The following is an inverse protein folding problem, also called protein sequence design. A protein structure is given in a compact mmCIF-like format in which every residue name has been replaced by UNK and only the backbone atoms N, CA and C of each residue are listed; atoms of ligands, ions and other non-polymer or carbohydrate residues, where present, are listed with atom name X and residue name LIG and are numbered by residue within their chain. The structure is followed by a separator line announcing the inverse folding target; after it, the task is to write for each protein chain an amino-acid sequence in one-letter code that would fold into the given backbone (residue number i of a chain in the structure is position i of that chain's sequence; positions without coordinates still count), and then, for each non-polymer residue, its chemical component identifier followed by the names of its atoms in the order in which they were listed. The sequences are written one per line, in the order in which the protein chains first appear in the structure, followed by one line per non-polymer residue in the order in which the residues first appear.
data_IF_611517245938
#
_entry.id   IF_611517245938
#
_cell.length_a   1.000
_cell.length_b   1.000
_cell.length_c   1.000
_cell.angle_alpha   90.00
_cell.angle_beta   90.00
_cell.angle_gamma   90.00
#
_symmetry.space_group_name_H-M   'P 1'
#
loop_
_entity.id
_entity.type
_entity.pdbx_description
1 polymer ?
#
# COMPACT_ATOMS: atom_id res chain seq x y z
N UNK A 1 -22.60 1.47 -18.24
CA UNK A 1 -22.45 0.67 -17.42
C UNK A 1 -20.47 -0.49 -17.23
N UNK A 2 -20.04 -0.39 -18.08
CA UNK A 2 -18.15 -0.76 -18.11
C UNK A 2 -17.86 0.02 -17.61
N UNK A 3 -18.22 1.63 -17.39
CA UNK A 3 -17.61 2.71 -17.19
C UNK A 3 -18.01 2.99 -15.56
N UNK A 4 -18.67 2.93 -15.52
CA UNK A 4 -19.16 3.08 -13.59
C UNK A 4 -18.65 1.80 -13.19
N UNK A 5 -18.63 0.55 -13.67
CA UNK A 5 -18.05 -0.28 -12.64
C UNK A 5 -16.26 -0.30 -12.76
N UNK A 6 -16.01 0.26 -13.69
CA UNK A 6 -14.22 0.66 -14.21
C UNK A 6 -13.86 1.63 -12.92
N UNK A 7 -15.01 3.06 -12.85
CA UNK A 7 -14.98 3.54 -12.30
C UNK A 7 -14.60 3.76 -10.67
N UNK A 8 -15.75 2.69 -10.31
CA UNK A 8 -16.11 2.54 -8.94
C UNK A 8 -14.69 1.89 -8.70
N UNK A 9 -13.85 0.54 -9.00
CA UNK A 9 -12.86 -0.09 -8.66
C UNK A 9 -12.08 1.25 -8.02
N UNK A 10 -11.37 2.23 -9.39
CA UNK A 10 -10.59 3.10 -9.59
C UNK A 10 -10.82 4.17 -7.91
N UNK A 11 -12.18 4.59 -8.00
CA UNK A 11 -12.20 5.18 -6.61
C UNK A 11 -11.96 4.64 -5.42
N UNK A 12 -12.88 3.18 -5.87
CA UNK A 12 -12.69 2.58 -4.00
C UNK A 12 -10.71 2.06 -4.06
N UNK A 13 -10.26 1.94 -4.79
CA UNK A 13 -8.94 1.67 -4.71
C UNK A 13 -8.27 3.13 -4.37
N UNK A 14 -8.22 3.93 -5.04
CA UNK A 14 -7.54 5.34 -4.43
C UNK A 14 -7.64 5.86 -3.65
N UNK A 15 -9.65 6.00 -2.82
CA UNK A 15 -9.39 6.18 -1.75
C UNK A 15 -8.92 5.70 -0.32
N UNK A 16 -8.87 4.35 -1.01
CA UNK A 16 -8.13 3.93 0.38
C UNK A 16 -6.86 3.90 0.17
N UNK A 17 -5.73 4.25 -1.06
CA UNK A 17 -4.82 4.32 -0.96
C UNK A 17 -4.20 5.89 -0.44
N UNK A 18 -5.37 6.67 -0.34
CA UNK A 18 -5.16 8.23 0.09
C UNK A 18 -5.32 7.85 1.72
N UNK A 19 -6.29 7.35 2.43
CA UNK A 19 -6.77 7.20 3.43
C UNK A 19 -6.00 6.86 4.57
N UNK A 20 -5.40 5.17 4.01
CA UNK A 20 -4.80 4.77 4.60
C UNK A 20 -3.48 4.17 4.78
N UNK A 21 -2.76 4.94 4.08
CA UNK A 21 -0.88 4.61 4.22
C UNK A 21 -0.20 4.75 5.19
N UNK A 22 -0.34 5.56 6.12
CA UNK A 22 0.47 5.61 7.69
C UNK A 22 0.22 4.72 8.46
N UNK A 23 -1.34 3.98 8.13
CA UNK A 23 -1.81 2.87 9.38
C UNK A 23 -1.11 2.04 8.49
N UNK A 24 -1.17 1.86 7.67
CA UNK A 24 -0.44 0.41 6.99
C UNK A 24 1.26 0.15 6.97
N UNK A 25 1.51 1.86 6.84
CA UNK A 25 3.12 1.67 6.88
C UNK A 25 3.22 1.29 8.31
N UNK A 26 3.01 2.03 9.20
CA UNK A 26 2.83 1.84 11.12
C UNK A 26 3.14 0.04 11.10
N UNK A 27 1.48 -0.32 11.02
CA UNK A 27 2.02 -1.62 11.19
C UNK A 27 2.70 -2.50 10.40
N UNK A 28 3.24 -2.31 9.10
CA UNK A 28 4.13 -2.80 8.84
C UNK A 28 5.82 -2.54 9.10
N UNK A 29 6.07 -1.69 9.85
CA UNK A 29 7.58 -0.83 10.86
C UNK A 29 7.14 -2.20 11.97
N UNK A 30 6.11 -1.53 12.70
CA UNK A 30 6.02 -2.75 13.73
C UNK A 30 6.18 -3.98 13.80
N UNK A 31 5.51 -4.61 12.46
CA UNK A 31 6.06 -5.99 11.99
C UNK A 31 7.37 -6.54 12.11
N UNK A 32 8.47 -5.61 11.69
CA UNK A 32 9.82 -5.76 11.02
C UNK A 32 10.41 -5.37 11.86
N UNK A 33 10.28 -4.67 13.38
CA UNK A 33 10.92 -4.31 14.45
C UNK A 33 10.73 -5.71 15.15
N UNK A 34 9.25 -6.20 15.36
CA UNK A 34 9.13 -7.47 16.39
C UNK A 34 10.11 -8.46 15.69
N UNK A 35 10.15 -8.98 14.56
CA UNK A 35 10.99 -9.78 13.77
C UNK A 35 12.44 -9.54 14.10
N UNK A 36 12.79 -8.35 14.20
CA UNK A 36 13.92 -8.23 14.23
C UNK A 36 14.60 -8.95 15.59
N UNK A 37 13.70 -8.11 16.56
CA UNK A 37 13.57 -8.80 18.24
C UNK A 37 13.58 -10.06 18.34
N UNK A 38 13.00 -10.97 17.76
CA UNK A 38 12.78 -12.43 18.03
C UNK A 38 14.01 -12.90 17.32
N UNK A 39 14.80 -12.54 16.03
CA UNK A 39 15.75 -12.85 15.68
C UNK A 39 16.95 -11.96 16.51
N UNK A 40 17.24 -11.46 17.36
CA UNK A 40 17.94 -11.27 17.98
C UNK A 40 18.72 -11.80 19.34
N UNK A 41 16.69 -12.90 19.79
CA UNK A 41 16.90 -13.48 21.38
C UNK A 41 17.00 -14.52 20.55
N UNK A 42 17.52 -15.13 19.21
CA UNK A 42 17.48 -16.29 18.78
C UNK A 42 16.12 -17.35 18.08
N UNK A 43 15.59 -16.37 17.83
CA UNK A 43 14.38 -17.13 16.99
C UNK A 43 14.69 -17.76 15.96
N UNK A 44 14.53 -19.10 15.37
CA UNK A 44 14.69 -19.69 13.66
C UNK A 44 14.54 -18.78 12.90
N UNK A 45 15.22 -18.14 12.19
CA UNK A 45 14.70 -17.76 10.90
C UNK A 45 13.88 -19.05 10.18
N UNK A 46 12.93 -18.25 9.16
CA UNK A 46 11.82 -19.25 8.96
C UNK A 46 11.93 -19.08 6.79
N UNK A 47 13.43 -18.95 6.65
CA UNK A 47 13.96 -18.71 5.30
C UNK A 47 15.12 -18.24 5.10
N UNK A 48 16.36 -18.89 4.77
CA UNK A 48 17.66 -18.76 4.76
C UNK A 48 18.06 -17.17 4.61
N UNK A 49 18.88 -16.19 5.40
CA UNK A 49 19.10 -15.00 5.54
C UNK A 49 18.04 -14.41 5.78
N UNK A 50 17.17 -14.91 6.51
CA UNK A 50 15.81 -13.98 6.83
C UNK A 50 16.37 -12.60 7.64
N UNK A 51 17.48 -12.20 8.19
CA UNK A 51 17.44 -11.33 9.09
C UNK A 51 18.55 -10.06 8.09
N UNK A 52 19.36 -10.45 7.04
CA UNK A 52 20.00 -10.10 6.06
C UNK A 52 19.09 -9.61 5.44
N UNK A 53 18.07 -10.38 4.85
CA UNK A 53 16.86 -9.98 3.65
C UNK A 53 16.47 -8.56 4.33
N UNK A 54 15.39 -8.78 5.51
CA UNK A 54 15.08 -7.31 6.24
C UNK A 54 15.63 -6.59 6.46
N UNK A 55 17.40 -6.13 6.69
CA UNK A 55 18.19 -5.15 6.86
C UNK A 55 18.33 -4.82 5.17
N UNK A 56 18.47 -5.87 4.04
CA UNK A 56 18.53 -5.39 3.10
C UNK A 56 17.76 -4.43 2.48
N UNK A 57 16.34 -4.66 2.35
CA UNK A 57 15.13 -4.21 1.87
C UNK A 57 14.53 -3.36 3.04
N UNK A 58 14.78 -2.34 3.57
CA UNK A 58 14.25 -2.03 4.46
C UNK A 58 12.46 -0.80 3.93
N UNK A 59 11.89 -0.92 4.91
CA UNK A 59 10.36 -0.23 4.19
C UNK A 59 10.77 1.33 3.82
N UNK A 60 10.17 1.60 2.93
CA UNK A 60 10.62 2.91 1.95
C UNK A 60 9.62 4.00 2.53
N UNK A 61 10.91 4.81 3.18
CA UNK A 61 11.08 5.67 4.44
C UNK A 61 9.70 7.08 3.32
N UNK A 62 9.24 7.13 2.83
CA UNK A 62 8.17 8.14 2.95
C UNK A 62 6.99 6.97 2.02
N UNK A 63 5.28 7.89 2.44
CA UNK A 63 3.90 6.99 1.31
C UNK A 63 3.48 7.59 0.18
N UNK A 64 4.45 9.18 -0.11
CA UNK A 64 4.40 9.52 -1.26
C UNK A 64 3.73 9.02 -2.44
N UNK A 65 4.36 8.00 -2.87
CA UNK A 65 4.52 6.98 -3.82
C UNK A 65 2.97 6.50 -4.04
N UNK A 66 2.72 6.04 -2.77
CA UNK A 66 1.61 5.25 -2.29
C UNK A 66 0.60 6.13 -2.48
N UNK A 67 0.40 7.41 -2.00
CA UNK A 67 -0.86 8.64 -2.37
C UNK A 67 -0.85 9.04 -3.42
N UNK A 68 -0.04 9.51 -4.11
CA UNK A 68 0.43 9.62 -5.69
C UNK A 68 -0.44 8.55 -6.73
N UNK A 69 0.11 7.69 -6.43
CA UNK A 69 -0.65 6.39 -7.37
C UNK A 69 -2.52 6.17 -6.68
N UNK A 70 -2.88 7.00 -5.27
CA UNK A 70 -4.16 6.60 -4.83
C UNK A 70 -4.76 7.79 -5.75
N UNK A 71 -4.07 8.98 -5.66
CA UNK A 71 -4.78 10.27 -6.06
C UNK A 71 -5.11 10.21 -7.60
N UNK A 72 -3.67 9.40 -8.82
CA UNK A 72 -4.38 9.22 -9.98
C UNK A 72 -5.51 8.16 -10.00
N UNK A 73 -5.57 7.16 -9.25
CA UNK A 73 -6.64 6.04 -9.33
C UNK A 73 -8.46 7.33 -8.94
N UNK A 74 -8.13 7.88 -7.61
CA UNK A 74 -9.17 8.58 -7.62
C UNK A 74 -9.30 9.66 -9.11
N UNK A 75 -8.75 10.20 -9.50
CA UNK A 75 -9.23 11.06 -10.49
C UNK A 75 -9.62 10.69 -11.82
N UNK A 76 -9.00 9.38 -12.11
CA UNK A 76 -9.41 8.10 -12.87
C UNK A 76 -11.11 7.91 -12.79
N UNK A 77 -11.25 7.54 -11.84
CA UNK A 77 -12.58 7.00 -11.14
C UNK A 77 -13.54 7.75 -11.08
N UNK A 78 -13.41 9.57 -11.18
CA UNK A 78 -14.17 10.48 -11.28
C UNK A 78 -14.31 10.98 -12.52
N UNK A 79 -13.42 11.07 -13.33
CA UNK A 79 -13.24 11.12 -14.97
C UNK A 79 -13.97 9.91 -15.55
N UNK A 80 -14.11 8.89 -15.33
CA UNK A 80 -14.78 7.46 -15.94
C UNK A 80 -16.14 8.03 -15.49
N UNK A 81 -16.38 8.42 -14.37
CA UNK A 81 -17.98 8.18 -13.77
C UNK A 81 -18.61 9.16 -14.32
N UNK A 82 -18.17 10.68 -14.70
CA UNK A 82 -18.63 11.46 -15.38
C UNK A 82 -18.35 11.65 -16.92
N UNK A 83 -17.92 10.62 -17.62
CA UNK A 83 -17.74 10.32 -19.18
C UNK A 83 -18.90 9.55 -19.02
N UNK A 84 -19.17 8.66 -17.99
CA UNK A 84 -21.20 7.97 -18.22
C UNK A 84 -22.21 8.41 -18.33
N UNK A 85 -22.08 9.52 -17.26
CA UNK A 85 -22.93 10.30 -16.86
C UNK A 85 -23.12 11.47 -17.95
N UNK A 86 -22.29 11.96 -19.10
CA UNK A 86 -22.68 12.96 -20.18
C UNK A 86 -22.88 12.34 -20.99
N UNK A 87 -22.61 10.87 -21.38
CA UNK A 87 -23.21 10.24 -22.69
C UNK A 87 -24.30 9.59 -22.62
#
# INVERSE_FOLDING_TARGET
MQFLIVGGFCLFSGIQMLIFPRKKRLAAEAKIRSRKQELAAGAPERYFEEGRSIDAYPLPPTDSRWRIKGAFLTVCGVALWLLDYFR
#
